data_IF_460718862456
#
_entry.id   IF_460718862456
#
_cell.length_a   1.000
_cell.length_b   1.000
_cell.length_c   1.000
_cell.angle_alpha   90.00
_cell.angle_beta   90.00
_cell.angle_gamma   90.00
#
_symmetry.space_group_name_H-M   'P 1'
#
loop_
_entity.id
_entity.type
_entity.pdbx_description
1 polymer ?
#
# COMPACT_ATOMS: atom_id res chain seq x y z
N UNK A 1 31.86 20.48 20.53
CA UNK A 1 30.86 20.71 20.14
C UNK A 1 30.24 20.26 19.66
N UNK A 2 31.08 19.12 17.95
CA UNK A 2 30.54 18.70 16.74
C UNK A 2 30.05 17.51 17.08
N UNK A 3 30.51 16.16 18.04
CA UNK A 3 30.12 15.04 18.00
C UNK A 3 28.79 14.78 19.01
N UNK A 4 28.08 16.13 19.86
CA UNK A 4 26.88 16.02 19.97
C UNK A 4 25.94 16.59 19.34
N UNK A 5 26.10 17.36 18.23
CA UNK A 5 25.44 18.21 17.74
C UNK A 5 24.81 16.36 16.04
N UNK A 6 25.85 16.02 16.07
CA UNK A 6 25.74 14.76 15.02
C UNK A 6 24.81 13.40 15.69
N UNK A 7 25.13 13.37 16.73
CA UNK A 7 24.02 12.45 17.86
C UNK A 7 22.56 13.06 17.29
N UNK A 8 22.63 14.26 17.87
CA UNK A 8 21.20 14.59 17.83
C UNK A 8 20.50 15.10 16.74
N UNK A 9 21.20 15.06 15.84
CA UNK A 9 20.87 15.03 14.16
C UNK A 9 20.49 13.46 13.90
N UNK A 10 21.31 12.26 14.13
CA UNK A 10 20.96 11.21 13.64
C UNK A 10 19.91 10.45 14.96
N UNK A 11 19.29 11.25 15.76
CA UNK A 11 17.94 10.68 16.68
C UNK A 11 17.02 11.61 16.05
N UNK A 12 17.49 12.62 15.55
CA UNK A 12 15.97 13.22 15.16
C UNK A 12 15.60 12.48 13.91
N UNK A 13 16.56 12.05 13.14
CA UNK A 13 16.29 10.73 11.65
C UNK A 13 15.63 9.43 12.17
N UNK A 14 16.53 8.96 12.68
CA UNK A 14 16.07 7.85 13.43
C UNK A 14 14.28 8.08 13.79
N UNK A 15 13.81 8.75 14.61
CA UNK A 15 12.39 9.10 14.73
C UNK A 15 11.53 9.39 13.90
N UNK A 16 12.15 10.36 13.02
CA UNK A 16 11.55 10.74 11.64
C UNK A 16 11.46 9.11 10.56
N UNK A 17 12.17 8.49 10.55
CA UNK A 17 12.38 7.42 9.97
C UNK A 17 10.99 6.28 10.37
N UNK A 18 11.41 6.06 11.97
CA UNK A 18 10.16 5.71 12.64
C UNK A 18 8.31 6.22 12.34
N UNK A 19 8.63 7.38 12.13
CA UNK A 19 7.77 7.62 12.02
C UNK A 19 6.69 7.58 10.37
N UNK A 20 7.54 8.09 9.66
CA UNK A 20 7.21 6.97 8.14
C UNK A 20 6.98 5.82 8.05
N UNK A 21 7.78 4.74 8.82
CA UNK A 21 7.45 3.57 8.98
C UNK A 21 6.09 3.06 9.36
N UNK A 22 5.62 3.80 10.44
CA UNK A 22 4.26 3.99 11.23
C UNK A 22 3.02 4.51 10.14
N UNK A 23 3.31 5.45 9.23
CA UNK A 23 2.60 6.08 8.58
C UNK A 23 2.23 5.53 7.60
N UNK A 24 3.66 4.64 7.16
CA UNK A 24 3.39 3.52 5.85
C UNK A 24 2.47 2.31 6.46
N UNK A 25 2.17 1.41 7.47
CA UNK A 25 1.90 0.42 7.80
C UNK A 25 0.44 0.93 8.16
N UNK A 26 0.21 2.12 8.70
CA UNK A 26 -1.38 2.27 9.09
C UNK A 26 -1.64 2.53 8.09
N UNK A 27 -1.48 3.41 7.00
CA UNK A 27 -1.78 3.02 5.36
C UNK A 27 -1.95 1.67 4.68
N UNK A 28 -1.32 0.89 4.89
CA UNK A 28 -1.46 -0.30 4.58
C UNK A 28 -2.38 -1.49 5.18
N UNK A 29 -2.69 -0.81 6.91
CA UNK A 29 -3.27 -1.63 7.43
C UNK A 29 -5.11 -1.06 7.12
N UNK A 30 -5.31 0.16 7.28
CA UNK A 30 -6.42 0.76 6.79
C UNK A 30 -7.32 0.55 5.40
N UNK A 31 -6.66 -0.40 4.29
CA UNK A 31 -6.60 -0.83 3.01
C UNK A 31 -7.69 -2.09 3.49
N UNK A 32 -8.72 -1.97 2.79
CA UNK A 32 -9.15 -3.54 2.46
C UNK A 32 -8.80 -4.36 2.05
N UNK A 33 -8.82 -5.73 2.75
CA UNK A 33 -8.47 -7.21 1.68
C UNK A 33 -9.30 -7.46 0.96
N UNK A 34 -8.73 -7.32 -0.15
CA UNK A 34 -9.50 -7.98 -1.59
C UNK A 34 -10.33 -9.50 -1.59
N UNK A 35 -9.84 -10.26 -0.38
CA UNK A 35 -10.34 -11.15 -0.02
C UNK A 35 -11.54 -11.26 1.05
N UNK A 36 -11.56 -10.53 1.83
CA UNK A 36 -12.45 -9.83 2.82
C UNK A 36 -13.56 -9.59 2.27
N UNK A 37 -13.55 -8.94 1.46
CA UNK A 37 -14.58 -8.16 0.78
C UNK A 37 -16.00 -9.22 0.46
N UNK A 38 -16.90 -8.68 0.57
CA UNK A 38 -18.52 -9.69 0.43
C UNK A 38 -18.31 -9.92 -1.51
N UNK A 39 -19.04 -11.50 -1.55
CA UNK A 39 -19.26 -12.16 -3.11
C UNK A 39 -20.18 -10.89 -3.88
N UNK A 40 -19.75 -10.13 -5.19
CA UNK A 40 -20.51 -9.30 -5.72
C UNK A 40 -20.25 -8.10 -4.98
N UNK A 41 -19.16 -7.80 -4.20
CA UNK A 41 -18.96 -6.26 -4.03
C UNK A 41 -18.47 -5.32 -4.98
N UNK A 42 -19.04 -4.28 -5.07
CA UNK A 42 -18.84 -3.00 -6.04
C UNK A 42 -17.76 -2.62 -6.04
N UNK A 43 -17.04 -3.05 -6.63
CA UNK A 43 -15.40 -1.99 -7.10
C UNK A 43 -15.52 -1.11 -8.06
N UNK A 44 -15.19 0.32 -7.65
CA UNK A 44 -15.27 1.56 -9.06
C UNK A 44 -13.74 1.79 -8.99
N UNK A 45 -13.25 2.41 -10.04
CA UNK A 45 -12.64 3.03 -10.15
C UNK A 45 -12.02 4.06 -9.27
N UNK A 46 -10.59 3.23 -8.87
CA UNK A 46 -10.20 4.59 -8.25
C UNK A 46 -9.83 3.57 -6.72
N UNK A 47 -10.54 2.26 -6.47
CA UNK A 47 -10.94 1.76 -5.34
C UNK A 47 -9.55 1.11 -4.87
N UNK A 48 -8.80 1.39 -3.34
CA UNK A 48 -7.33 0.19 -3.22
C UNK A 48 -7.73 -0.43 -2.06
N UNK A 49 -6.96 -2.27 -2.70
CA UNK A 49 -7.01 -2.86 -1.82
C UNK A 49 -5.93 -4.17 -1.60
N UNK A 50 -5.69 -4.13 -0.78
CA UNK A 50 -4.45 -5.41 -0.58
C UNK A 50 -5.40 -6.79 -1.10
N UNK A 51 -4.29 -7.15 -1.77
CA UNK A 51 -4.54 -8.68 -2.29
C UNK A 51 -2.78 -8.85 -2.34
N UNK A 52 -2.92 -10.45 -1.39
CA UNK A 52 -1.21 -10.84 -1.21
C UNK A 52 -0.62 -9.92 -0.55
N UNK A 53 0.48 -10.04 -0.94
CA UNK A 53 1.60 -8.86 -0.58
C UNK A 53 1.29 -7.12 -0.75
N UNK A 54 0.78 -7.34 -1.72
CA UNK A 54 0.70 -5.84 -2.54
C UNK A 54 -0.81 -5.22 -2.76
N UNK A 55 -0.40 -4.11 -2.81
CA UNK A 55 -1.31 -3.11 -3.11
C UNK A 55 -2.27 -2.84 -4.49
N UNK A 56 -3.18 -2.34 -4.86
CA UNK A 56 -3.91 -2.39 -6.27
C UNK A 56 -4.71 -1.51 -6.15
N UNK A 57 -4.81 -0.30 -7.25
CA UNK A 57 -5.94 0.31 -7.47
C UNK A 57 -7.11 -0.25 -8.57
N UNK A 58 -8.00 -0.36 -8.28
CA UNK A 58 -8.89 -0.30 -9.59
C UNK A 58 -8.94 0.37 -10.48
N UNK A 59 -8.78 -0.55 -11.89
CA UNK A 59 -8.70 0.95 -12.94
C UNK A 59 -9.90 1.09 -13.64
N UNK A 60 -10.68 -0.03 -13.54
CA UNK A 60 -12.52 -0.35 -14.32
C UNK A 60 -13.11 -0.73 -13.81
N UNK A 61 -14.08 -0.11 -13.19
CA UNK A 61 -15.24 -0.40 -12.27
C UNK A 61 -16.01 -2.00 -12.36
N UNK A 62 -16.05 -2.90 -11.53
CA UNK A 62 -17.07 -4.11 -11.73
C UNK A 62 -17.16 -4.63 -10.98
N UNK A 63 -18.01 -5.75 -10.78
CA UNK A 63 -18.16 -6.74 -9.31
C UNK A 63 -17.26 -7.58 -8.78
N UNK A 64 -17.14 -8.04 -7.73
CA UNK A 64 -16.01 -8.72 -7.26
C UNK A 64 -16.24 -10.11 -7.74
N UNK A 65 -15.35 -10.73 -8.42
CA UNK A 65 -15.61 -12.07 -8.82
C UNK A 65 -13.74 -12.91 -8.90
N UNK A 66 -13.57 -13.99 -8.90
CA UNK A 66 -12.48 -14.95 -9.09
C UNK A 66 -11.62 -14.06 -10.52
N UNK A 67 -12.59 -14.24 -11.84
CA UNK A 67 -12.03 -13.72 -12.37
C UNK A 67 -11.46 -12.09 -12.66
N UNK A 68 -11.84 -11.61 -12.00
CA UNK A 68 -11.28 -10.15 -12.34
C UNK A 68 -10.56 -9.49 -10.43
N UNK A 69 -9.89 -10.65 -9.66
CA UNK A 69 -9.12 -10.89 -9.45
C UNK A 69 -8.11 -9.73 -9.30
N UNK A 70 -7.19 -9.17 -8.09
CA UNK A 70 -6.34 -7.92 -8.41
C UNK A 70 -4.74 -8.11 -10.10
N UNK A 71 -5.04 -9.71 -9.59
CA UNK A 71 -3.72 -9.63 -10.21
C UNK A 71 -4.22 -9.40 -12.18
N UNK A 72 -5.71 -9.49 -12.42
CA UNK A 72 -5.98 -9.44 -13.47
C UNK A 72 -5.75 -7.69 -14.14
N UNK A 73 -4.87 -7.91 -14.59
CA UNK A 73 -3.97 -6.00 -15.81
C UNK A 73 -5.60 -5.25 -16.46
N UNK A 74 -6.49 -6.10 -16.83
CA UNK A 74 -7.42 -4.90 -17.19
C UNK A 74 -8.23 -4.38 -16.60
N UNK A 75 -8.47 -4.72 -15.03
CA UNK A 75 -9.04 -4.14 -13.68
C UNK A 75 -8.57 -3.55 -12.69
N UNK A 76 -7.06 -3.99 -12.83
CA UNK A 76 -6.10 -3.19 -11.51
C UNK A 76 -4.56 -3.23 -11.99
N UNK A 77 -4.30 -2.36 -11.67
CA UNK A 77 -3.34 -1.91 -11.25
C UNK A 77 -2.01 -1.80 -10.14
N UNK A 78 -0.95 -2.35 -9.92
CA UNK A 78 -0.28 -2.67 -8.38
C UNK A 78 0.52 -1.17 -7.98
N UNK A 79 0.28 -1.39 -7.42
CA UNK A 79 0.81 0.35 -6.82
C UNK A 79 1.79 0.48 -5.88
N UNK A 80 1.98 -0.54 -5.05
CA UNK A 80 3.38 -0.44 -4.49
C UNK A 80 4.49 -1.31 -5.13
N UNK A 81 5.04 -0.10 -6.34
CA UNK A 81 5.85 -0.46 -6.79
C UNK A 81 7.44 -1.52 -6.52
N UNK A 82 7.42 -2.45 -6.68
CA UNK A 82 8.85 -3.18 -6.10
C UNK A 82 10.08 -2.02 -7.24
N UNK A 83 10.35 -0.49 -6.19
CA UNK A 83 11.91 -0.20 -6.70
C UNK A 83 12.78 -0.78 -6.50
N UNK A 84 12.78 -1.61 -6.97
CA UNK A 84 14.35 -2.67 -7.40
C UNK A 84 14.82 -1.44 -8.54
N UNK A 85 15.39 -0.14 -8.62
CA UNK A 85 15.76 -0.40 -9.13
C UNK A 85 17.47 -0.80 -9.45
N UNK A 86 18.22 -1.62 -10.12
CA UNK A 86 19.69 -1.97 -10.43
C UNK A 86 20.70 -0.77 -10.71
#
# INVERSE_FOLDING_TARGET
MGKWMDAARAAALRMRLREQRIEQLEHRLALPVWAELDGGASLRMGDTVRYLLHEYVCILSHTKSLARRPTNTAYWKQTDSPSFSF
#
